data_IF_563169536682
#
_entry.id   IF_563169536682
#
_cell.length_a   1.000
_cell.length_b   1.000
_cell.length_c   1.000
_cell.angle_alpha   90.00
_cell.angle_beta   90.00
_cell.angle_gamma   90.00
#
_symmetry.space_group_name_H-M   'P 1'
#
loop_
_entity.id
_entity.type
_entity.pdbx_description
1 polymer ?
#
# COMPACT_ATOMS: atom_id res chain seq x y z
N UNK A 1 -4.79 -46.63 -16.67
CA UNK A 1 -5.95 -45.61 -17.14
C UNK A 1 -5.30 -44.76 -15.96
N UNK A 2 -4.83 -43.01 -16.20
CA UNK A 2 -4.49 -42.30 -17.38
C UNK A 2 -3.67 -40.72 -16.06
N UNK A 3 -2.25 -41.37 -16.51
CA UNK A 3 -1.45 -40.21 -15.67
C UNK A 3 -1.98 -38.76 -16.73
N UNK A 4 -2.95 -38.07 -16.19
CA UNK A 4 -2.86 -36.77 -16.92
C UNK A 4 -1.69 -36.04 -17.24
N UNK A 5 -0.66 -36.69 -17.89
CA UNK A 5 0.35 -35.14 -18.17
C UNK A 5 -0.21 -34.37 -18.95
N UNK A 6 -0.31 -33.04 -18.35
CA UNK A 6 0.41 -31.74 -18.95
C UNK A 6 -0.26 -30.45 -17.90
N UNK A 7 0.44 -30.13 -17.05
CA UNK A 7 0.76 -28.86 -16.74
C UNK A 7 1.92 -28.56 -16.93
N UNK A 8 2.83 -28.46 -17.11
CA UNK A 8 4.43 -27.54 -16.97
C UNK A 8 3.40 -26.55 -17.13
N UNK A 9 3.47 -26.16 -15.37
CA UNK A 9 3.43 -24.49 -15.58
C UNK A 9 4.94 -24.10 -15.51
N UNK A 10 5.14 -23.36 -16.95
CA UNK A 10 6.51 -22.63 -17.22
C UNK A 10 6.62 -21.82 -16.00
N UNK A 11 7.49 -21.84 -15.32
CA UNK A 11 8.09 -21.01 -13.96
C UNK A 11 8.71 -19.65 -14.97
N UNK A 12 7.62 -18.94 -14.67
CA UNK A 12 8.47 -17.75 -15.10
C UNK A 12 8.87 -16.75 -14.27
N UNK A 13 10.39 -16.75 -14.39
CA UNK A 13 11.25 -15.91 -13.58
C UNK A 13 10.71 -14.77 -12.73
N UNK A 14 10.67 -14.06 -11.95
CA UNK A 14 10.20 -12.95 -11.44
C UNK A 14 11.21 -12.30 -11.48
N UNK A 15 11.12 -10.93 -11.85
CA UNK A 15 11.61 -9.70 -11.99
C UNK A 15 11.36 -8.63 -11.34
N UNK A 16 10.02 -8.50 -10.67
CA UNK A 16 9.97 -8.00 -9.45
C UNK A 16 9.24 -8.35 -8.06
N UNK A 17 9.76 -7.78 -7.16
CA UNK A 17 9.52 -8.25 -5.51
C UNK A 17 8.52 -7.12 -5.08
N UNK A 18 7.43 -7.25 -4.99
CA UNK A 18 6.51 -5.82 -4.12
C UNK A 18 6.76 -6.62 -2.55
N UNK A 19 7.12 -5.96 -1.27
CA UNK A 19 6.82 -6.08 -0.56
C UNK A 19 6.37 -5.38 0.39
N UNK A 20 5.49 -6.12 1.72
CA UNK A 20 5.15 -4.85 2.72
C UNK A 20 6.31 -5.05 3.82
N UNK A 21 6.54 -4.12 4.88
CA UNK A 21 7.30 -3.62 5.46
C UNK A 21 6.99 -3.70 6.88
N UNK A 22 6.05 -3.96 7.77
CA UNK A 22 5.98 -4.17 8.82
C UNK A 22 5.46 -5.26 9.28
N UNK A 23 6.27 -6.09 9.73
CA UNK A 23 6.03 -7.25 9.84
C UNK A 23 6.26 -8.54 8.73
N UNK A 24 6.97 -8.38 8.04
CA UNK A 24 7.26 -8.68 6.43
C UNK A 24 8.94 -8.34 6.30
N UNK A 25 9.48 -6.82 6.33
CA UNK A 25 10.97 -6.81 6.71
C UNK A 25 11.51 -6.43 7.73
N UNK A 26 10.60 -6.05 8.34
CA UNK A 26 11.38 -5.96 9.85
C UNK A 26 9.85 -5.86 11.28
N UNK A 27 10.41 -6.11 12.14
CA UNK A 27 9.40 -5.47 13.48
C UNK A 27 10.24 -5.02 14.31
N UNK A 28 9.43 -3.50 14.47
CA UNK A 28 9.64 -2.39 14.88
C UNK A 28 11.11 -1.57 14.39
N UNK A 29 12.31 -1.68 14.95
CA UNK A 29 13.86 -0.95 14.56
C UNK A 29 14.81 -2.61 14.14
N UNK A 30 14.18 -3.19 14.18
CA UNK A 30 14.78 -4.96 13.86
C UNK A 30 14.08 -5.44 12.79
N UNK A 31 15.25 -6.00 12.00
CA UNK A 31 15.14 -6.68 10.97
C UNK A 31 14.61 -7.90 11.17
N UNK A 32 14.04 -8.45 10.29
CA UNK A 32 13.29 -9.84 10.41
C UNK A 32 14.71 -11.16 9.80
N UNK A 33 15.47 -11.94 10.89
CA UNK A 33 16.01 -12.96 10.62
C UNK A 33 16.36 -13.45 9.05
N UNK A 34 17.97 -12.98 8.32
CA UNK A 34 17.75 -13.63 7.13
C UNK A 34 17.40 -12.72 5.79
N UNK A 35 16.41 -10.91 6.29
CA UNK A 35 16.14 -10.12 5.54
C UNK A 35 17.54 -9.74 4.51
N UNK A 36 18.62 -9.60 5.33
CA UNK A 36 19.57 -8.90 4.44
C UNK A 36 20.21 -9.85 3.31
N UNK A 37 20.57 -11.14 3.32
CA UNK A 37 20.55 -12.34 2.22
C UNK A 37 19.64 -12.36 1.44
N UNK A 38 18.24 -12.45 1.39
CA UNK A 38 17.34 -11.73 0.06
C UNK A 38 17.75 -10.86 -0.78
N UNK A 39 17.56 -9.72 0.05
CA UNK A 39 18.11 -8.51 -0.45
C UNK A 39 19.49 -8.70 -1.70
N UNK A 40 20.50 -9.25 -0.79
CA UNK A 40 21.62 -9.55 -1.85
C UNK A 40 21.23 -10.66 -2.81
N UNK A 41 20.97 -11.75 -2.40
CA UNK A 41 20.24 -11.86 -3.77
C UNK A 41 19.26 -11.45 -4.74
N UNK A 42 18.48 -10.92 -4.05
CA UNK A 42 17.61 -10.07 -5.10
C UNK A 42 18.30 -9.27 -6.40
N UNK A 43 19.42 -8.40 -5.38
CA UNK A 43 20.58 -7.83 -6.12
C UNK A 43 21.15 -8.73 -7.45
N UNK A 44 21.80 -9.38 -6.74
CA UNK A 44 22.62 -10.52 -7.79
C UNK A 44 21.37 -11.07 -8.83
N UNK A 45 20.52 -10.94 -8.77
CA UNK A 45 19.58 -12.01 -9.26
C UNK A 45 19.46 -10.87 -10.28
N UNK A 46 19.54 -9.90 -10.39
CA UNK A 46 18.58 -8.76 -11.34
C UNK A 46 17.14 -9.07 -11.24
N UNK A 47 16.88 -8.87 -9.81
CA UNK A 47 15.27 -8.80 -9.51
C UNK A 47 15.11 -7.63 -8.60
N UNK A 48 14.37 -6.51 -9.29
CA UNK A 48 14.18 -5.54 -8.50
C UNK A 48 12.90 -5.41 -7.75
N UNK A 49 13.47 -4.74 -6.21
CA UNK A 49 12.37 -5.16 -5.17
C UNK A 49 11.58 -3.56 -4.81
N UNK A 50 10.37 -3.59 -4.36
CA UNK A 50 9.76 -2.28 -3.84
C UNK A 50 9.04 -2.57 -2.88
N UNK A 51 9.12 -1.56 -1.71
CA UNK A 51 8.44 -1.39 -0.42
C UNK A 51 7.19 -0.73 -1.25
N UNK A 52 6.08 -1.41 -0.36
CA UNK A 52 4.92 -0.85 -0.92
C UNK A 52 4.33 -0.71 0.73
N UNK A 53 3.64 0.52 1.15
CA UNK A 53 2.92 1.04 2.47
C UNK A 53 2.00 1.73 2.31
N UNK A 54 0.67 1.42 2.93
CA UNK A 54 -0.48 2.13 2.90
C UNK A 54 -0.16 3.49 4.03
N UNK A 55 1.00 3.32 5.19
CA UNK A 55 0.78 4.40 5.93
C UNK A 55 1.87 5.59 5.48
N UNK A 56 0.78 6.51 5.95
CA UNK A 56 0.88 7.90 5.48
C UNK A 56 1.34 9.03 6.18
N UNK A 57 1.65 8.39 7.48
CA UNK A 57 1.54 9.45 8.67
C UNK A 57 3.27 9.82 8.37
N UNK A 58 4.34 9.47 7.80
CA UNK A 58 5.85 9.91 7.38
C UNK A 58 6.16 10.29 6.03
N UNK A 59 6.88 10.75 5.60
CA UNK A 59 7.18 11.22 4.22
C UNK A 59 7.96 10.33 3.73
N UNK A 60 8.80 9.82 2.16
CA UNK A 60 9.04 8.99 2.45
C UNK A 60 10.72 8.67 2.69
N UNK A 61 11.36 9.69 2.64
CA UNK A 61 12.85 9.91 3.15
C UNK A 61 12.74 8.98 4.33
N UNK A 62 11.69 9.09 5.37
CA UNK A 62 11.47 8.64 7.17
C UNK A 62 12.06 6.90 6.66
N UNK A 63 11.40 6.67 6.06
CA UNK A 63 11.21 5.24 5.40
C UNK A 63 12.86 4.82 5.13
N UNK A 64 13.45 5.30 3.72
CA UNK A 64 14.59 5.34 3.43
C UNK A 64 15.31 5.53 4.24
N UNK A 65 15.54 6.16 5.52
CA UNK A 65 16.53 6.49 6.31
C UNK A 65 16.60 5.27 7.38
N UNK A 66 14.99 5.06 7.65
CA UNK A 66 15.12 4.08 8.42
C UNK A 66 15.62 2.09 7.98
N UNK A 67 14.95 2.14 6.72
CA UNK A 67 15.42 0.98 6.32
C UNK A 67 16.82 0.75 6.15
N UNK A 68 17.44 1.55 5.38
CA UNK A 68 19.43 2.15 5.55
C UNK A 68 20.26 1.91 7.07
N UNK A 69 19.92 2.50 7.97
CA UNK A 69 19.98 2.36 9.48
C UNK A 69 20.47 0.76 9.86
N UNK A 70 19.13 0.32 9.31
CA UNK A 70 18.40 -1.38 9.32
C UNK A 70 20.19 -2.26 8.53
N UNK A 71 20.42 -1.57 7.56
CA UNK A 71 21.52 -2.08 6.57
C UNK A 71 21.15 -2.78 5.59
N UNK A 72 20.11 -2.25 4.89
CA UNK A 72 19.67 -2.55 3.49
C UNK A 72 19.89 -1.40 2.77
N UNK A 73 20.29 -1.68 1.83
CA UNK A 73 20.92 -0.58 0.76
C UNK A 73 19.14 -0.12 -0.31
N UNK A 74 18.93 1.25 -0.07
CA UNK A 74 17.42 1.35 -1.46
C UNK A 74 17.80 2.71 -1.53
N UNK A 75 16.99 2.99 -2.32
CA UNK A 75 16.57 4.35 -2.36
C UNK A 75 15.18 4.88 -2.48
N UNK A 76 14.76 6.33 -2.85
CA UNK A 76 13.26 6.60 -3.06
C UNK A 76 12.34 5.61 -4.11
N UNK A 77 13.55 5.38 -4.95
CA UNK A 77 12.63 4.25 -6.46
C UNK A 77 12.39 3.39 -5.67
N UNK A 78 12.76 2.76 -4.51
CA UNK A 78 12.57 1.09 -3.85
C UNK A 78 11.29 1.36 -3.17
N UNK A 79 10.41 2.82 -2.81
CA UNK A 79 9.70 2.77 -2.09
C UNK A 79 8.06 3.09 -3.19
N UNK A 80 7.14 2.77 -2.40
CA UNK A 80 5.51 3.04 -2.92
C UNK A 80 4.39 2.88 -2.29
N UNK A 81 4.07 4.32 -1.98
CA UNK A 81 3.05 4.42 -1.01
C UNK A 81 1.69 4.77 -1.65
N UNK A 82 0.52 4.77 -0.46
CA UNK A 82 -0.50 5.18 -0.69
C UNK A 82 -0.94 6.56 -1.22
N UNK A 83 0.22 7.36 -0.86
CA UNK A 83 0.19 8.70 -1.31
C UNK A 83 0.76 8.96 -2.36
N UNK A 84 1.88 8.10 -2.86
CA UNK A 84 1.99 7.65 -4.60
C UNK A 84 0.90 7.24 -5.72
N UNK A 85 0.14 6.20 -4.94
CA UNK A 85 -1.12 5.83 -5.32
C UNK A 85 -1.77 6.82 -5.82
N UNK A 86 -2.53 7.72 -5.05
CA UNK A 86 -3.63 8.78 -5.01
C UNK A 86 -2.83 9.86 -6.00
N UNK A 87 -1.47 10.54 -5.92
CA UNK A 87 -1.30 11.40 -6.91
C UNK A 87 -1.36 11.06 -7.82
N UNK A 88 -0.77 9.57 -8.58
CA UNK A 88 -0.84 8.80 -9.71
C UNK A 88 -2.43 8.60 -9.98
N UNK A 89 -3.22 8.11 -9.42
CA UNK A 89 -4.54 8.46 -9.82
C UNK A 89 -5.27 9.15 -9.96
N UNK A 90 -4.79 10.71 -9.46
CA UNK A 90 -5.61 11.68 -10.12
C UNK A 90 -5.22 12.47 -10.72
N UNK A 91 -3.79 11.95 -11.38
CA UNK A 91 -3.17 12.54 -12.83
C UNK A 91 -4.02 11.84 -13.78
N UNK A 92 -3.88 10.30 -13.89
CA UNK A 92 -4.56 9.53 -14.63
C UNK A 92 -6.17 9.61 -15.41
N UNK A 93 -6.66 10.49 -13.86
CA UNK A 93 -8.21 10.60 -13.82
C UNK A 93 -8.29 12.24 -14.73
N UNK A 94 -7.10 12.76 -14.76
CA UNK A 94 -6.80 14.78 -15.08
C UNK A 94 -7.38 15.29 -14.86
N UNK A 95 -7.65 15.45 -12.88
CA UNK A 95 -8.30 15.80 -11.96
C UNK A 95 -7.42 17.28 -11.40
N UNK A 96 -7.98 17.92 -11.64
CA UNK A 96 -7.36 19.54 -11.38
C UNK A 96 -7.87 20.23 -10.24
N UNK A 97 -8.97 19.72 -9.75
CA UNK A 97 -9.51 20.42 -8.44
C UNK A 97 -9.76 19.84 -7.27
N UNK A 98 -9.02 19.75 -6.25
CA UNK A 98 -8.91 19.14 -4.89
C UNK A 98 -9.38 20.14 -3.90
N UNK A 99 -10.25 19.16 -2.71
CA UNK A 99 -10.49 19.56 -1.41
C UNK A 99 -9.62 18.18 -0.57
N UNK A 100 -8.57 18.60 0.13
CA UNK A 100 -7.92 17.20 0.68
C UNK A 100 -7.86 17.42 2.47
N UNK A 101 -8.25 16.28 3.18
CA UNK A 101 -7.67 16.21 4.51
C UNK A 101 -6.16 15.84 4.15
N UNK A 102 -5.41 16.38 5.50
CA UNK A 102 -3.98 15.35 5.22
C UNK A 102 -3.02 16.42 6.12
N UNK A 103 -2.16 15.55 6.51
CA UNK A 103 -0.92 16.86 6.73
C UNK A 103 -0.46 17.61 6.02
N UNK A 104 -0.02 18.94 6.37
CA UNK A 104 1.00 19.74 5.67
C UNK A 104 1.57 19.46 4.72
N UNK A 105 2.55 18.48 4.75
CA UNK A 105 3.66 18.42 3.72
C UNK A 105 2.87 17.31 2.55
N UNK A 106 1.85 16.64 2.46
CA UNK A 106 0.79 16.50 1.94
C UNK A 106 0.45 17.36 1.08
N UNK A 107 -0.78 18.17 1.81
CA UNK A 107 -0.99 19.17 0.95
C UNK A 107 0.12 20.17 -0.16
N UNK A 108 1.12 20.47 0.70
CA UNK A 108 2.37 20.84 0.05
C UNK A 108 2.84 19.95 -1.39
N UNK A 109 2.82 18.41 -1.36
CA UNK A 109 3.21 17.98 -2.26
C UNK A 109 2.07 18.31 -3.54
N UNK A 110 0.88 17.93 -2.69
CA UNK A 110 -0.21 17.88 -4.28
C UNK A 110 -0.53 19.03 -4.77
N UNK A 111 -0.25 20.42 -3.82
CA UNK A 111 0.07 21.84 -4.83
C UNK A 111 0.75 21.85 -6.12
N UNK A 112 1.63 20.88 -6.21
CA UNK A 112 2.71 21.18 -7.15
C UNK A 112 1.94 20.83 -8.87
N UNK A 113 0.74 19.74 -8.62
CA UNK A 113 0.09 19.41 -9.83
C UNK A 113 -1.33 19.50 -9.73
N UNK A 114 -1.79 20.03 -8.69
CA UNK A 114 -3.63 20.01 -8.21
C UNK A 114 -3.58 21.64 -7.54
N UNK A 115 -4.65 21.79 -7.90
CA UNK A 115 -5.37 23.35 -7.34
C UNK A 115 -6.25 23.09 -5.88
N UNK A 116 -4.93 23.10 -5.07
CA UNK A 116 -6.47 22.76 -3.69
C UNK A 116 -7.16 24.20 -3.62
N UNK A 117 -8.91 23.50 -3.22
CA UNK A 117 -10.16 24.25 -2.82
C UNK A 117 -9.72 24.59 -1.35
N UNK A 118 -10.06 25.79 -1.09
CA UNK A 118 -9.81 26.27 0.61
C UNK A 118 -11.49 25.28 1.30
N UNK A 119 -11.71 24.96 2.41
CA UNK A 119 -12.67 24.58 3.09
C UNK A 119 -13.73 25.53 2.87
N UNK A 120 -13.96 27.06 2.71
CA UNK A 120 -14.62 28.14 2.80
C UNK A 120 -14.75 28.35 1.49
N UNK A 121 -14.71 27.58 0.35
CA UNK A 121 -14.95 27.81 -1.14
C UNK A 121 -16.08 27.41 -1.25
N UNK A 122 -16.86 28.51 -2.17
CA UNK A 122 -18.30 27.67 -2.68
C UNK A 122 -18.30 26.82 -3.89
N UNK A 123 -17.01 26.71 -4.89
CA UNK A 123 -16.79 25.98 -5.60
C UNK A 123 -16.32 24.16 -5.06
N UNK A 124 -17.37 23.70 -5.61
CA UNK A 124 -16.85 22.23 -5.60
C UNK A 124 -15.99 21.60 -5.79
N UNK A 125 -15.16 20.94 -4.93
CA UNK A 125 -13.76 20.26 -5.89
C UNK A 125 -14.06 19.00 -6.90
N UNK A 126 -13.58 19.11 -7.55
CA UNK A 126 -13.63 17.59 -8.48
C UNK A 126 -13.37 16.46 -7.55
N UNK A 127 -12.60 16.34 -6.76
CA UNK A 127 -12.24 14.97 -5.73
C UNK A 127 -12.40 15.77 -4.52
N UNK A 128 -12.94 15.01 -3.62
CA UNK A 128 -12.17 15.31 -1.82
C UNK A 128 -11.86 14.01 -1.76
N UNK A 129 -10.46 14.43 -1.34
CA UNK A 129 -9.39 13.71 -0.73
C UNK A 129 -8.77 13.19 0.51
N UNK A 130 -9.16 12.19 0.92
CA UNK A 130 -8.80 12.06 2.52
C UNK A 130 -7.68 11.23 2.61
N UNK A 131 -6.53 11.51 3.54
CA UNK A 131 -5.48 10.90 4.04
C UNK A 131 -5.38 11.07 5.81
N UNK A 132 -4.14 10.09 6.14
CA UNK A 132 -4.09 10.51 7.55
C UNK A 132 -3.94 11.65 8.03
N UNK A 133 -3.75 12.00 8.86
CA UNK A 133 -4.11 13.77 9.33
C UNK A 133 -4.52 13.91 10.83
N UNK A 134 -3.48 14.42 11.25
CA UNK A 134 -3.21 14.70 12.85
C UNK A 134 -2.90 16.26 12.99
N UNK A 135 -3.48 17.01 11.79
CA UNK A 135 -3.76 18.27 12.27
C UNK A 135 -4.88 18.63 11.71
N UNK A 136 -5.94 17.81 11.96
CA UNK A 136 -7.25 17.76 11.36
C UNK A 136 -8.18 18.50 12.42
N UNK A 137 -9.37 19.71 11.45
CA UNK A 137 -10.43 20.21 12.84
C UNK A 137 -11.57 20.65 11.79
N UNK A 138 -12.34 20.32 12.96
CA UNK A 138 -13.68 20.24 13.01
C UNK A 138 -14.20 21.16 11.53
N UNK A 139 -14.46 22.33 10.93
CA UNK A 139 -14.45 22.66 9.86
C UNK A 139 -13.93 22.10 8.55
N UNK A 140 -12.98 21.66 8.78
CA UNK A 140 -12.10 21.07 7.16
C UNK A 140 -13.14 19.47 6.99
N UNK A 141 -13.05 18.83 8.44
CA UNK A 141 -14.24 17.61 7.98
C UNK A 141 -15.76 17.91 7.55
N UNK A 142 -16.43 19.25 8.17
CA UNK A 142 -17.40 19.67 8.07
C UNK A 142 -17.61 20.13 6.14
N UNK A 143 -16.39 20.77 6.04
CA UNK A 143 -16.49 20.74 4.10
C UNK A 143 -16.35 19.47 3.24
N UNK A 144 -15.44 18.61 3.90
CA UNK A 144 -15.28 17.69 3.58
C UNK A 144 -16.80 16.70 2.84
N UNK A 145 -17.74 16.89 4.00
CA UNK A 145 -18.94 16.37 4.12
C UNK A 145 -19.33 17.25 3.11
N UNK A 146 -19.81 18.51 3.13
CA UNK A 146 -20.35 19.63 2.38
C UNK A 146 -19.96 19.18 0.81
N UNK A 147 -18.81 18.99 0.14
CA UNK A 147 -18.56 19.19 -0.70
C UNK A 147 -18.82 17.62 -1.33
N UNK A 148 -18.25 16.45 -0.88
CA UNK A 148 -19.02 15.05 -1.19
C UNK A 148 -20.80 15.42 -1.16
N UNK A 149 -21.29 15.99 -0.59
CA UNK A 149 -23.00 15.69 -0.90
C UNK A 149 -23.23 16.77 -1.78
N UNK A 150 -22.15 17.81 -2.55
CA UNK A 150 -22.75 18.41 -3.30
C UNK A 150 -22.08 17.64 -4.82
N UNK A 151 -21.54 16.69 -4.67
CA UNK A 151 -20.89 15.82 -5.60
C UNK A 151 -19.53 15.62 -6.37
N UNK A 152 -19.01 16.18 -4.88
CA UNK A 152 -17.29 15.99 -5.19
C UNK A 152 -16.91 14.42 -4.92
N UNK A 153 -16.25 14.12 -5.69
CA UNK A 153 -15.79 11.99 -5.61
C UNK A 153 -15.03 12.35 -4.29
N UNK A 154 -15.66 11.08 -3.21
CA UNK A 154 -14.75 10.82 -2.32
C UNK A 154 -14.16 9.62 -2.56
N UNK A 155 -12.38 10.08 -2.17
CA UNK A 155 -11.70 9.06 -2.78
C UNK A 155 -10.25 8.95 -1.07
N UNK A 156 -9.68 8.09 -1.16
CA UNK A 156 -8.66 8.08 0.19
C UNK A 156 -7.89 7.67 -0.34
N UNK A 157 -6.39 7.48 0.70
CA UNK A 157 -5.47 6.80 0.46
C UNK A 157 -5.62 5.24 0.63
N UNK A 158 -6.00 5.22 2.18
CA UNK A 158 -5.83 3.70 2.81
C UNK A 158 -6.78 3.42 3.28
N UNK A 159 -7.45 2.61 3.97
CA UNK A 159 -8.40 2.35 4.64
C UNK A 159 -8.39 1.46 5.88
N UNK A 160 -7.31 1.70 6.45
CA UNK A 160 -6.70 1.60 8.00
C UNK A 160 -6.74 2.55 8.57
N UNK A 161 -7.77 2.18 9.90
CA UNK A 161 -9.19 3.05 10.45
C UNK A 161 -8.20 3.12 11.51
N UNK A 162 -6.97 2.76 11.83
CA UNK A 162 -6.08 3.35 13.17
C UNK A 162 -4.74 3.47 13.21
N UNK A 163 -3.89 4.20 13.07
CA UNK A 163 -2.67 3.98 13.14
C UNK A 163 -1.93 3.92 14.64
N UNK A 164 -1.11 2.59 15.18
CA UNK A 164 -0.44 2.59 16.60
C UNK A 164 0.29 3.82 16.65
N UNK A 165 0.34 4.01 17.97
CA UNK A 165 1.04 4.92 18.88
C UNK A 165 2.01 4.34 20.16
N UNK A 166 2.99 4.82 20.54
CA UNK A 166 3.61 4.46 21.99
C UNK A 166 2.90 4.50 22.81
N UNK A 167 3.11 3.06 23.54
CA UNK A 167 2.18 2.63 24.74
C UNK A 167 1.12 1.73 24.51
N UNK A 168 0.87 1.43 23.72
CA UNK A 168 0.15 0.42 22.58
C UNK A 168 -1.03 1.28 22.59
N UNK A 169 -1.35 2.38 22.85
CA UNK A 169 -2.33 3.08 22.25
C UNK A 169 -2.46 3.39 20.73
N UNK A 170 -3.83 3.47 20.19
CA UNK A 170 -4.33 4.30 18.92
C UNK A 170 -4.96 5.24 18.96
N UNK A 171 -4.49 5.96 17.85
CA UNK A 171 -5.26 7.31 17.28
C UNK A 171 -6.12 7.39 15.86
N UNK A 172 -6.71 7.43 15.35
CA UNK A 172 -7.85 7.90 13.66
C UNK A 172 -6.17 7.47 12.91
N UNK A 173 -6.97 6.82 11.78
CA UNK A 173 -5.82 7.03 10.52
C UNK A 173 -7.32 7.42 9.32
N UNK A 174 -6.33 7.28 7.87
CA UNK A 174 -7.72 7.81 6.70
C UNK A 174 -8.82 7.26 7.16
N UNK A 175 -9.16 5.36 7.37
CA UNK A 175 -10.25 5.14 7.41
C UNK A 175 -11.18 5.18 8.06
N UNK A 176 -10.56 5.99 9.51
CA UNK A 176 -11.20 6.23 10.52
C UNK A 176 -12.08 7.63 10.60
N UNK A 177 -10.82 8.30 9.80
CA UNK A 177 -11.79 9.70 9.40
C UNK A 177 -12.54 9.51 8.54
N UNK A 178 -12.81 8.71 7.59
CA UNK A 178 -13.56 8.26 6.27
C UNK A 178 -14.94 7.78 7.23
N UNK A 179 -14.71 7.41 7.87
CA UNK A 179 -16.19 6.03 8.32
C UNK A 179 -17.03 7.88 9.04
N UNK A 180 -16.22 8.59 9.87
CA UNK A 180 -16.38 9.83 9.87
C UNK A 180 -17.47 10.66 9.30
N UNK A 181 -17.09 10.83 7.74
CA UNK A 181 -17.67 11.49 6.69
C UNK A 181 -18.46 10.53 5.89
N UNK A 182 -18.54 8.65 5.92
CA UNK A 182 -19.66 8.55 5.29
C UNK A 182 -20.41 8.11 6.11
N UNK A 183 -20.54 8.05 7.57
CA UNK A 183 -22.00 8.62 8.75
C UNK A 183 -22.77 9.27 8.12
N UNK A 184 -21.74 10.79 7.97
CA UNK A 184 -22.83 12.00 7.88
C UNK A 184 -23.16 11.99 6.14
N UNK A 185 -22.13 11.40 5.21
CA UNK A 185 -22.59 11.44 3.52
C UNK A 185 -22.97 10.61 3.24
N UNK A 186 -23.49 9.14 3.41
CA UNK A 186 -23.71 8.05 2.98
C UNK A 186 -23.31 7.72 1.82
N UNK A 187 -21.91 8.56 1.18
CA UNK A 187 -21.19 8.06 0.21
C UNK A 187 -19.93 7.29 0.52
N UNK A 188 -19.65 6.47 0.03
CA UNK A 188 -18.42 4.99 0.49
C UNK A 188 -17.12 5.94 -0.36
N UNK A 189 -15.92 6.62 0.21
CA UNK A 189 -14.54 6.47 -0.54
C UNK A 189 -14.61 5.44 -1.58
N UNK A 190 -13.59 6.06 -2.15
CA UNK A 190 -12.70 4.99 -2.90
C UNK A 190 -11.27 4.86 -2.38
N UNK A 191 -11.12 3.90 -1.62
CA UNK A 191 -9.78 3.26 -1.08
C UNK A 191 -8.36 3.13 -2.41
N UNK A 192 -7.86 3.72 -2.54
CA UNK A 192 -6.60 3.49 -3.18
C UNK A 192 -5.57 2.48 -2.55
N UNK A 193 -5.42 2.38 -1.55
CA UNK A 193 -4.29 1.60 -1.20
C UNK A 193 -4.46 0.42 -1.05
N UNK A 194 -3.45 -0.70 -0.24
CA UNK A 194 -3.90 -2.37 -0.53
C UNK A 194 -5.02 -1.68 0.78
N UNK A 195 -5.59 -3.01 0.45
CA UNK A 195 -5.93 -4.02 -1.06
C UNK A 195 -6.23 -3.80 -1.83
N UNK A 196 -6.88 -2.72 -2.32
CA UNK A 196 -6.88 -2.36 -3.99
C UNK A 196 -5.64 -2.62 -4.81
N UNK A 197 -5.74 -2.90 -5.91
CA UNK A 197 -4.82 -3.01 -6.71
C UNK A 197 -4.02 -2.25 -7.24
N UNK A 198 -4.85 -1.13 -7.64
CA UNK A 198 -3.57 0.29 -7.78
C UNK A 198 -2.26 0.00 -7.28
N UNK A 199 -2.00 0.01 -6.61
CA UNK A 199 -0.60 0.39 -6.07
C UNK A 199 0.22 -0.51 -6.61
N UNK A 200 -0.15 -2.24 -6.80
CA UNK A 200 0.67 -3.00 -8.07
C UNK A 200 0.62 -2.74 -9.39
N UNK A 201 -0.91 -2.38 -10.12
CA UNK A 201 -0.74 -1.85 -10.85
C UNK A 201 0.45 -0.74 -11.17
N UNK A 202 0.54 -0.11 -10.59
CA UNK A 202 0.80 1.41 -11.08
C UNK A 202 2.56 1.00 -10.71
N UNK A 203 2.96 0.44 -9.89
CA UNK A 203 4.41 -0.12 -9.35
C UNK A 203 5.06 -1.13 -10.86
N UNK A 204 3.96 -2.34 -11.28
CA UNK A 204 4.53 -2.46 -12.24
C UNK A 204 4.64 -2.07 -13.82
N UNK A 205 3.23 -0.87 -14.15
CA UNK A 205 3.86 -0.05 -14.63
C UNK A 205 4.96 0.94 -15.03
N UNK A 206 5.22 1.34 -13.87
CA UNK A 206 6.58 1.69 -13.13
C UNK A 206 7.81 1.28 -13.52
N UNK A 207 8.08 -0.48 -13.57
CA UNK A 207 9.12 -1.06 -14.12
C UNK A 207 8.57 -1.93 -14.91
N UNK A 208 7.80 -1.56 -15.70
CA UNK A 208 8.02 -2.32 -17.37
C UNK A 208 7.17 -3.84 -17.01
N UNK A 209 6.92 -4.68 -16.14
CA UNK A 209 6.42 -5.91 -15.81
C UNK A 209 5.20 -6.20 -15.67
N UNK A 210 5.19 -7.58 -16.51
CA UNK A 210 4.20 -8.23 -16.28
C UNK A 210 3.43 -8.75 -14.93
N UNK A 211 2.42 -9.37 -14.58
CA UNK A 211 1.68 -9.29 -13.81
C UNK A 211 2.46 -10.92 -13.68
N UNK A 212 2.83 -11.69 -14.33
CA UNK A 212 3.58 -13.30 -14.14
C UNK A 212 4.76 -12.80 -13.60
N UNK A 213 5.67 -11.74 -13.75
CA UNK A 213 6.85 -11.41 -13.58
C UNK A 213 6.94 -10.72 -11.75
N UNK A 214 5.68 -10.74 -11.21
CA UNK A 214 5.43 -9.67 -10.26
C UNK A 214 4.91 -10.90 -8.88
N UNK A 215 5.74 -10.42 -7.69
CA UNK A 215 5.14 -11.09 -6.78
C UNK A 215 5.24 -9.69 -5.58
N UNK A 216 3.82 -10.23 -5.20
CA UNK A 216 3.45 -9.67 -4.08
C UNK A 216 3.57 -10.45 -2.92
N UNK A 217 4.47 -9.73 -1.64
CA UNK A 217 5.01 -10.39 -0.62
C UNK A 217 4.60 -9.65 0.66
N UNK A 218 3.60 -10.35 1.84
CA UNK A 218 3.48 -9.69 3.56
C UNK A 218 2.74 -10.47 3.77
N UNK A 219 2.42 -10.08 5.25
CA UNK A 219 2.15 -11.03 6.39
C UNK A 219 0.54 -10.99 6.64
N UNK A 220 0.30 -9.83 6.28
CA UNK A 220 -1.68 -9.42 6.46
C UNK A 220 -2.16 -10.42 5.29
N UNK A 221 -3.45 -10.87 5.51
CA UNK A 221 -4.40 -11.87 4.41
C UNK A 221 -4.99 -10.38 3.98
N UNK A 222 -5.61 -9.66 4.73
CA UNK A 222 -7.12 -8.80 3.70
C UNK A 222 -5.98 -7.68 3.44
N UNK A 223 -5.19 -7.16 3.56
CA UNK A 223 -4.35 -6.23 3.00
C UNK A 223 -3.55 -6.91 1.70
N UNK A 224 -2.13 -7.28 2.11
CA UNK A 224 -1.60 -7.64 1.45
C UNK A 224 -1.63 -8.89 0.06
N UNK A 225 -2.00 -9.29 1.02
CA UNK A 225 -2.46 -11.08 0.13
C UNK A 225 -3.62 -10.77 -0.83
N UNK A 226 -4.56 -10.56 -0.61
CA UNK A 226 -5.81 -9.25 -0.88
C UNK A 226 -5.38 -8.30 -2.19
N UNK A 227 -4.45 -7.26 -2.04
CA UNK A 227 -3.53 -6.50 -2.92
C UNK A 227 -3.10 -7.17 -3.98
N UNK A 228 -2.09 -8.20 -3.93
CA UNK A 228 -1.42 -9.31 -4.98
C UNK A 228 -2.79 -9.99 -5.29
N UNK A 229 -3.50 -10.68 -4.92
CA UNK A 229 -4.66 -11.27 -5.55
C UNK A 229 -5.46 -10.52 -6.39
N UNK A 230 -6.12 -9.31 -5.97
CA UNK A 230 -7.02 -8.44 -6.39
C UNK A 230 -6.26 -7.95 -8.00
N UNK A 231 -4.91 -7.30 -7.98
CA UNK A 231 -3.99 -7.35 -8.89
C UNK A 231 -3.97 -8.45 -10.14
N UNK A 232 -3.83 -9.77 -9.78
CA UNK A 232 -3.58 -10.48 -10.59
C UNK A 232 -2.21 -10.88 -10.25
N UNK A 233 -1.44 -11.15 -9.59
CA UNK A 233 -0.38 -11.44 -9.09
C UNK A 233 0.23 -12.73 -8.40
N UNK A 234 1.12 -13.27 -8.17
CA UNK A 234 1.26 -14.48 -7.49
C UNK A 234 1.37 -13.69 -5.63
N UNK A 235 1.28 -14.35 -4.75
CA UNK A 235 1.64 -13.78 -3.76
C UNK A 235 2.43 -14.75 -2.83
N UNK A 236 3.48 -14.47 -1.76
CA UNK A 236 3.75 -15.04 -0.91
C UNK A 236 3.72 -14.28 0.69
N UNK A 237 3.16 -15.43 1.07
CA UNK A 237 2.42 -14.99 2.79
C UNK A 237 3.75 -15.04 3.91
N UNK A 238 4.02 -14.73 4.46
CA UNK A 238 5.41 -14.42 5.87
C UNK A 238 4.82 -14.58 7.00
N UNK A 239 5.00 -16.12 8.21
CA UNK A 239 4.91 -16.08 9.09
C UNK A 239 5.01 -14.70 10.32
N UNK A 240 6.03 -14.20 10.06
CA UNK A 240 7.06 -13.07 10.60
C UNK A 240 6.03 -11.98 11.41
N UNK A 241 4.56 -11.77 11.49
CA UNK A 241 3.83 -10.70 11.50
C UNK A 241 2.38 -11.11 11.51
N UNK A 242 0.90 -10.59 11.41
CA UNK A 242 -0.38 -10.88 12.10
C UNK A 242 -1.06 -11.85 11.88
N UNK A 243 -0.99 -11.66 10.10
CA UNK A 243 -2.01 -13.38 10.05
C UNK A 243 -1.08 -14.96 10.16
N UNK A 244 -1.96 -15.57 10.89
CA UNK A 244 -1.25 -16.98 11.53
C UNK A 244 -1.40 -17.95 10.08
N UNK A 245 -0.70 -18.73 9.93
CA UNK A 245 -1.11 -20.26 8.78
C UNK A 245 -2.11 -20.82 8.60
N UNK A 246 -2.86 -20.83 10.26
CA UNK A 246 -4.16 -21.58 9.65
C UNK A 246 -5.49 -20.83 9.27
N UNK A 247 -4.93 -18.90 9.53
CA UNK A 247 -6.00 -17.93 9.05
C UNK A 247 -5.73 -17.93 7.40
N UNK A 248 -4.28 -17.73 7.12
CA UNK A 248 -3.96 -18.42 5.41
C UNK A 248 -4.42 -19.36 5.14
N UNK A 249 -4.83 -20.65 5.54
CA UNK A 249 -5.14 -21.82 5.01
C UNK A 249 -6.72 -21.39 5.14
N UNK A 250 -7.23 -21.30 5.95
CA UNK A 250 -8.53 -21.19 6.06
C UNK A 250 -9.83 -20.30 5.27
N UNK A 251 -8.43 -19.10 3.98
CA UNK A 251 -8.97 -18.06 4.00
C UNK A 251 -9.71 -18.06 2.34
N UNK A 252 -10.95 -17.55 2.26
CA UNK A 252 -11.45 -17.94 0.74
C UNK A 252 -10.57 -17.74 -0.33
N UNK A 253 -9.73 -16.62 -0.46
CA UNK A 253 -8.57 -17.08 -1.30
C UNK A 253 -6.91 -16.73 -0.47
N UNK A 254 -6.51 -18.08 -0.59
CA UNK A 254 -5.38 -18.49 0.12
C UNK A 254 -4.27 -17.83 -0.58
N UNK A 255 -3.09 -17.21 -0.10
CA UNK A 255 -1.76 -16.98 -1.01
C UNK A 255 -1.80 -17.67 -1.63
N UNK A 256 -0.17 -17.41 -2.93
CA UNK A 256 0.00 -18.72 -3.71
C UNK A 256 1.32 -19.50 -2.79
N UNK A 257 2.44 -18.66 -1.68
CA UNK A 257 2.71 -19.52 -1.36
C UNK A 257 2.52 -19.11 0.59
N UNK A 258 2.91 -19.77 1.10
CA UNK A 258 2.99 -19.80 2.50
C UNK A 258 4.52 -20.03 3.15
N UNK A 259 5.28 -19.18 3.61
CA UNK A 259 6.80 -19.31 3.44
C UNK A 259 6.59 -18.67 5.33
N UNK A 260 7.37 -19.52 6.37
CA UNK A 260 7.89 -19.20 7.48
C UNK A 260 8.44 -18.09 7.90
N UNK A 261 9.56 -17.46 7.18
CA UNK A 261 10.33 -15.91 6.94
C UNK A 261 10.12 -15.58 5.91
N UNK A 262 10.56 -14.33 4.89
CA UNK A 262 10.60 -13.82 4.07
C UNK A 262 12.45 -14.44 3.52
N UNK A 263 13.01 -14.80 4.72
CA UNK A 263 14.42 -15.60 4.38
C UNK A 263 14.64 -16.61 3.29
N UNK A 264 13.15 -17.43 3.24
CA UNK A 264 12.65 -18.62 2.58
C UNK A 264 12.33 -18.26 1.26
N UNK A 265 12.40 -17.05 0.73
CA UNK A 265 11.60 -16.70 -0.63
C UNK A 265 12.85 -16.57 -1.59
N UNK A 266 13.72 -17.17 -1.23
CA UNK A 266 14.47 -17.61 -2.14
C UNK A 266 14.71 -18.98 -2.88
N UNK A 267 13.94 -20.21 -2.31
CA UNK A 267 13.30 -21.36 -2.52
C UNK A 267 12.20 -21.44 -3.64
N UNK A 268 11.80 -19.96 -3.63
CA UNK A 268 10.16 -20.13 -4.61
C UNK A 268 10.89 -18.97 -6.22
N UNK A 269 12.05 -18.16 -5.47
CA UNK A 269 12.63 -17.19 -7.10
C UNK A 269 13.84 -18.21 -7.56
N UNK A 270 14.47 -19.63 -7.05
CA UNK A 270 15.08 -20.44 -7.60
C UNK A 270 14.72 -21.03 -8.81
N UNK A 271 13.51 -21.41 -8.50
CA UNK A 271 12.29 -22.28 -9.81
C UNK A 271 12.27 -21.87 -11.28
#
# INVERSE_FOLDING_TARGET
MTVNKNNVKTTIKKKLVCLDMDGTVYLGDQLIDGVKNIFDYLRKSNIDFVFLTNNSSHVLSFYVEKIKRMGIECNDDNFYSSINTAIKYLKDEKVKTLYTLGVKSFKDELKKDFTLVDETSEVVPEVTLVSFDTELVYEELKAACLFIQKGSRFVATNMDYRCPIEGGFYIPDCGGICQCIEACTNVKPLFLGKPAPAMLEQVMEKFKVTKAETLMVGDRHYTDIMAGINAGVETAAVLTGETTKAEFLAAEHPPTYILDSIADLKEILEK
#
